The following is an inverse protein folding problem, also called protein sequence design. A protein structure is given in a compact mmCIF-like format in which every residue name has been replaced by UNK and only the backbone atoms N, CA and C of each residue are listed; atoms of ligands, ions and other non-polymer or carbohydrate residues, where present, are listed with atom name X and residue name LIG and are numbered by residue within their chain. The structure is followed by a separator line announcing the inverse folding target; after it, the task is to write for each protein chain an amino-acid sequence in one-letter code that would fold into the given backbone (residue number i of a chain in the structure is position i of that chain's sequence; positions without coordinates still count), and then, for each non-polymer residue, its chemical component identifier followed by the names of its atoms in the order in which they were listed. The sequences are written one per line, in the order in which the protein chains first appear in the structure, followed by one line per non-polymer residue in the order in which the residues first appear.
data_IF_861475265328
#
_entry.id   IF_861475265328
#
_cell.length_a   1.000
_cell.length_b   1.000
_cell.length_c   1.000
_cell.angle_alpha   90.00
_cell.angle_beta   90.00
_cell.angle_gamma   90.00
#
_symmetry.space_group_name_H-M   'P 1'
#
loop_
_entity.id
_entity.type
_entity.pdbx_description
1 polymer ?
#
# COMPACT_ATOMS: atom_id res chain seq x y z
N UNK A 1 -12.98 -2.10 -3.99
CA UNK A 1 -11.86 -2.74 -4.29
C UNK A 1 -10.78 -2.62 -4.74
N UNK A 2 -9.52 -2.41 -3.90
CA UNK A 2 -8.39 -2.18 -4.50
C UNK A 2 -7.65 -3.70 -4.95
N UNK A 3 -7.00 -3.42 -5.84
CA UNK A 3 -6.18 -4.78 -6.50
C UNK A 3 -5.05 -4.65 -5.48
N UNK A 4 -4.89 -6.13 -5.31
CA UNK A 4 -3.14 -6.43 -4.91
C UNK A 4 -2.08 -5.51 -5.90
N UNK A 5 -1.61 -5.25 -4.90
CA UNK A 5 -0.22 -4.31 -5.60
C UNK A 5 -0.56 -2.84 -5.84
N UNK A 6 -1.40 -2.52 -5.08
CA UNK A 6 -1.95 -0.90 -5.69
C UNK A 6 -1.59 -0.09 -4.62
N UNK A 7 -1.14 1.37 -4.82
CA UNK A 7 -0.78 2.18 -3.97
C UNK A 7 -1.59 2.91 -3.29
N UNK A 8 -1.73 3.06 -1.90
CA UNK A 8 -3.06 3.95 -1.23
C UNK A 8 -2.27 4.73 -0.07
N UNK A 9 -3.45 5.48 0.24
CA UNK A 9 -2.53 6.47 1.50
C UNK A 9 -3.72 5.67 2.75
N UNK A 10 -3.32 5.14 3.69
CA UNK A 10 -3.81 4.91 4.83
C UNK A 10 -4.08 5.58 6.08
N UNK A 11 -4.85 6.28 5.90
CA UNK A 11 -5.95 7.02 6.95
C UNK A 11 -5.77 6.68 8.70
N UNK A 12 -5.08 7.27 9.61
CA UNK A 12 -4.43 7.19 10.65
C UNK A 12 -4.68 8.59 11.69
N UNK A 13 -6.47 8.29 11.79
CA UNK A 13 -6.93 9.86 12.03
C UNK A 13 -6.08 11.11 10.99
N UNK A 14 -5.43 11.56 11.59
CA UNK A 14 -4.79 12.82 11.25
C UNK A 14 -3.60 12.45 10.08
N UNK A 15 -2.82 11.32 10.42
CA UNK A 15 -1.91 11.16 9.71
C UNK A 15 -2.64 10.78 8.22
N UNK A 16 -1.24 10.71 7.44
CA UNK A 16 -1.73 10.06 5.81
C UNK A 16 -0.13 9.09 5.61
N UNK A 17 -0.51 8.16 5.35
CA UNK A 17 0.58 7.48 5.36
C UNK A 17 0.54 6.80 4.11
N UNK A 18 1.55 6.83 2.89
CA UNK A 18 1.84 6.06 1.79
C UNK A 18 2.14 4.83 1.99
N UNK A 19 1.66 3.55 1.40
CA UNK A 19 2.15 2.32 1.43
C UNK A 19 1.54 1.66 0.49
N UNK A 20 2.01 0.36 0.49
CA UNK A 20 1.67 -0.87 -0.46
C UNK A 20 0.81 -1.51 -0.15
N UNK A 21 -0.22 -1.95 -0.35
CA UNK A 21 -0.99 -3.01 -0.15
C UNK A 21 -0.85 -4.65 -1.12
N UNK A 22 -0.61 -5.79 -0.04
CA UNK A 22 -0.74 -6.82 -0.58
C UNK A 22 -1.99 -7.92 0.36
N UNK A 23 -2.28 -8.70 -0.65
CA UNK A 23 -3.19 -9.90 0.19
C UNK A 23 -4.36 -9.75 0.72
N UNK A 24 -5.66 -9.30 -0.30
CA UNK A 24 -6.47 -8.97 0.38
C UNK A 24 -7.39 -10.18 0.68
N UNK A 25 -7.59 -9.79 1.93
CA UNK A 25 -8.53 -10.76 3.07
C UNK A 25 -10.10 -10.70 2.84
N UNK A 26 -11.26 -10.99 2.51
CA UNK A 26 -12.55 -10.78 3.03
C UNK A 26 -12.97 -11.37 4.16
N UNK A 27 -13.46 -10.61 5.29
CA UNK A 27 -13.49 -10.70 6.53
C UNK A 27 -15.07 -10.84 6.69
N UNK A 28 -15.66 -10.34 5.92
CA UNK A 28 -17.64 -10.22 5.64
C UNK A 28 -18.26 -10.32 4.02
N UNK A 29 -18.95 -11.12 4.02
CA UNK A 29 -19.46 -11.27 2.79
C UNK A 29 -21.25 -11.14 2.84
N UNK A 30 -21.66 -10.40 2.18
CA UNK A 30 -23.17 -10.21 1.91
C UNK A 30 -24.05 -11.30 1.76
N UNK A 31 -25.23 -11.79 1.77
CA UNK A 31 -25.91 -12.68 1.46
C UNK A 31 -25.86 -13.28 -0.39
N UNK A 32 -25.30 -12.22 -0.86
CA UNK A 32 -24.68 -12.33 -2.56
C UNK A 32 -23.63 -12.98 -2.57
N UNK A 33 -22.69 -12.87 -1.75
CA UNK A 33 -21.26 -13.36 -1.71
C UNK A 33 -20.29 -12.24 -2.02
N UNK A 34 -20.98 -11.19 -2.35
CA UNK A 34 -20.12 -9.88 -2.45
C UNK A 34 -19.28 -9.12 -1.24
N UNK A 35 -18.11 -9.28 -1.15
CA UNK A 35 -17.34 -8.58 -0.13
C UNK A 35 -17.84 -7.78 0.47
N UNK A 36 -18.15 -7.28 1.86
CA UNK A 36 -18.46 -6.25 2.63
C UNK A 36 -16.94 -5.69 3.39
N UNK A 37 -16.26 -6.20 3.88
CA UNK A 37 -15.25 -6.06 4.24
C UNK A 37 -13.72 -6.83 3.99
N UNK A 38 -13.03 -6.04 3.75
CA UNK A 38 -11.70 -6.63 2.97
C UNK A 38 -10.79 -5.57 4.11
N UNK A 39 -9.38 -6.75 4.49
CA UNK A 39 -8.77 -6.03 4.90
C UNK A 39 -7.43 -6.55 4.06
N UNK A 40 -6.29 -5.86 4.49
CA UNK A 40 -4.87 -5.92 3.40
C UNK A 40 -3.97 -5.75 4.05
N UNK A 41 -2.55 -6.53 3.87
CA UNK A 41 -1.42 -6.65 4.32
C UNK A 41 -1.10 -5.15 3.89
N UNK A 42 -0.57 -3.78 4.97
CA UNK A 42 0.17 -2.60 4.32
C UNK A 42 1.12 -2.45 4.86
N UNK A 43 2.34 -2.31 3.96
CA UNK A 43 3.59 -1.85 3.97
C UNK A 43 3.75 -0.41 3.53
N UNK A 44 4.78 0.18 4.51
CA UNK A 44 4.95 1.52 4.74
C UNK A 44 6.53 1.79 5.08
N UNK A 45 7.08 2.76 4.63
CA UNK A 45 8.35 3.34 4.86
C UNK A 45 8.47 4.20 6.74
N UNK A 46 7.36 4.30 6.81
CA UNK A 46 7.38 5.73 8.17
C UNK A 46 7.10 4.72 9.46
N UNK A 47 8.58 4.94 10.26
CA UNK A 47 8.96 4.52 11.87
C UNK A 47 7.76 4.50 12.63
N UNK A 48 6.62 5.55 12.34
CA UNK A 48 5.31 5.67 12.86
C UNK A 48 5.10 3.98 13.69
N UNK A 49 5.45 3.17 12.73
CA UNK A 49 4.83 1.21 13.16
C UNK A 49 5.46 0.42 13.68
N UNK A 50 6.44 0.80 14.69
CA UNK A 50 7.31 0.26 15.86
C UNK A 50 7.45 -0.97 15.58
N UNK A 51 8.54 -1.48 14.06
CA UNK A 51 8.43 -2.63 13.78
C UNK A 51 7.78 -3.70 13.60
N UNK A 52 6.08 -3.45 13.69
CA UNK A 52 5.52 -4.23 13.42
C UNK A 52 4.82 -4.14 12.07
N UNK A 53 5.63 -4.71 10.85
CA UNK A 53 4.68 -4.60 9.90
C UNK A 53 4.76 -6.47 9.28
N UNK A 54 3.95 -6.34 7.91
CA UNK A 54 2.55 -5.71 7.76
C UNK A 54 1.73 -5.27 8.73
N UNK A 55 1.53 -4.12 8.44
CA UNK A 55 -0.65 -3.79 8.95
C UNK A 55 -1.46 -4.33 8.54
N UNK A 56 -2.43 -4.56 9.45
CA UNK A 56 -3.59 -4.52 8.90
C UNK A 56 -4.52 -3.71 8.31
N UNK A 57 -4.57 -3.32 7.66
CA UNK A 57 -5.38 -1.86 6.95
C UNK A 57 -6.78 -2.48 6.06
N UNK A 58 -8.32 -2.16 7.19
CA UNK A 58 -9.36 -1.85 6.60
C UNK A 58 -9.99 -1.32 5.39
N UNK A 59 -9.98 -1.54 4.42
CA UNK A 59 -10.43 -0.99 2.96
C UNK A 59 -11.45 0.20 3.34
N UNK A 60 -11.63 0.72 4.29
CA UNK A 60 -12.51 1.98 4.85
C UNK A 60 -11.23 2.73 5.03
N UNK A 61 -10.19 2.01 5.72
CA UNK A 61 -9.00 3.12 6.26
C UNK A 61 -8.06 3.97 4.84
N UNK A 62 -8.26 3.31 3.65
CA UNK A 62 -7.48 3.09 2.37
C UNK A 62 -7.90 4.10 1.51
N UNK A 63 -7.26 5.22 0.89
CA UNK A 63 -7.33 6.07 -0.19
C UNK A 63 -6.56 6.08 -1.38
N UNK A 64 -7.06 5.74 -2.62
CA UNK A 64 -6.21 5.80 -3.97
C UNK A 64 -5.73 6.87 -3.95
N UNK A 65 -3.78 6.34 -4.05
CA UNK A 65 -3.15 7.51 -4.12
C UNK A 65 -3.06 7.88 -5.68
N UNK A 66 -3.58 9.14 -6.22
CA UNK A 66 -3.00 9.95 -6.94
C UNK A 66 -1.52 10.12 -7.42
N UNK A 67 -1.01 10.02 -8.81
CA UNK A 67 0.97 9.26 -9.39
C UNK A 67 1.85 10.26 -8.72
N UNK A 68 1.36 11.24 -8.17
CA UNK A 68 2.22 12.58 -7.44
C UNK A 68 3.39 12.22 -6.67
N UNK A 69 3.87 10.41 -6.59
CA UNK A 69 4.68 10.43 -5.79
C UNK A 69 6.03 10.88 -5.68
N UNK A 70 6.77 11.53 -4.61
CA UNK A 70 7.80 12.51 -5.12
C UNK A 70 8.73 11.58 -4.88
N UNK A 71 9.85 11.51 -5.45
CA UNK A 71 10.91 11.03 -5.46
C UNK A 71 12.15 10.16 -4.17
N UNK A 72 11.59 11.43 -3.29
CA UNK A 72 12.17 10.53 -1.88
C UNK A 72 10.58 9.65 -1.58
N UNK A 73 9.73 9.52 -1.61
CA UNK A 73 8.80 8.60 -1.87
C UNK A 73 8.83 7.15 -2.63
N UNK A 74 9.63 7.37 -3.83
CA UNK A 74 9.83 6.14 -4.48
C UNK A 74 11.30 5.48 -4.22
N UNK A 75 12.57 6.83 -3.42
CA UNK A 75 13.57 5.67 -3.35
C UNK A 75 13.59 4.83 -1.52
N UNK A 76 12.17 5.40 -1.05
CA UNK A 76 12.58 4.80 0.33
C UNK A 76 11.34 3.65 0.08
N UNK A 77 10.62 3.67 -0.90
CA UNK A 77 9.70 2.31 -1.45
C UNK A 77 10.39 1.19 -1.72
N UNK A 78 11.63 2.06 -2.37
CA UNK A 78 12.19 0.88 -3.47
C UNK A 78 13.65 0.18 -2.68
N UNK A 79 13.74 0.78 -1.63
CA UNK A 79 14.10 -0.06 -0.37
C UNK A 79 13.55 -1.13 0.00
N UNK A 80 12.34 -0.87 0.37
CA UNK A 80 11.59 -2.21 1.17
C UNK A 80 11.53 -3.19 0.40
N UNK A 81 10.95 -2.79 -1.36
CA UNK A 81 10.63 -3.48 -2.59
C UNK A 81 12.08 -4.85 -2.25
N UNK A 82 13.40 -4.29 -1.98
CA UNK A 82 14.78 -4.52 -1.72
C UNK A 82 14.18 -5.78 -0.52
N UNK A 83 14.46 -4.86 0.48
CA UNK A 83 13.80 -5.97 1.72
C UNK A 83 13.11 -7.04 1.50
N UNK A 84 12.23 -6.74 0.88
CA UNK A 84 10.35 -7.97 0.77
C UNK A 84 11.39 -9.05 -0.59
N UNK A 85 12.35 -8.80 -1.36
CA UNK A 85 12.82 -9.37 -2.57
C UNK A 85 11.43 -9.57 -3.74
N UNK A 86 10.93 -8.12 -3.54
CA UNK A 86 9.79 -8.71 -4.48
C UNK A 86 10.57 -7.27 -5.58
N UNK A 87 10.63 -7.93 -6.42
CA UNK A 87 11.53 -7.58 -7.83
C UNK A 87 10.59 -6.59 -8.91
N UNK A 88 9.56 -7.48 -8.74
CA UNK A 88 8.02 -6.58 -9.81
C UNK A 88 7.94 -5.27 -9.37
N UNK A 89 7.52 -5.31 -7.81
CA UNK A 89 6.99 -4.06 -7.06
C UNK A 89 8.66 -2.72 -6.92
N UNK A 90 9.81 -3.30 -7.39
CA UNK A 90 11.13 -2.41 -7.26
C UNK A 90 10.82 -1.71 -8.70
N UNK A 91 10.54 -2.89 -9.80
CA UNK A 91 10.50 -2.55 -11.45
C UNK A 91 9.34 -0.99 -11.56
N UNK A 92 8.50 -1.43 -11.15
CA UNK A 92 6.89 -0.77 -11.35
C UNK A 92 7.24 0.79 -10.48
N UNK A 93 8.53 0.67 -9.43
CA UNK A 93 8.64 2.24 -8.86
C UNK A 93 9.11 2.94 -9.60
N UNK A 94 10.25 2.09 -10.35
CA UNK A 94 11.35 2.38 -11.19
C UNK A 94 10.88 3.31 -12.52
N UNK A 95 9.90 2.65 -13.01
CA UNK A 95 8.87 3.14 -13.92
C UNK A 95 8.60 4.72 -13.77
N UNK A 96 7.54 4.47 -12.96
CA UNK A 96 6.27 5.79 -11.73
C UNK A 96 8.03 6.81 -11.78
N UNK A 97 9.28 6.42 -11.51
CA UNK A 97 9.58 7.87 -11.29
C UNK A 97 10.60 8.46 -12.79
N UNK A 98 10.39 7.84 -13.66
CA UNK A 98 11.08 8.08 -15.12
C UNK A 98 10.03 8.70 -16.25
N UNK A 99 8.22 8.46 -15.36
CA UNK A 99 7.46 9.02 -16.02
C UNK A 99 7.19 10.90 -15.61
N UNK A 100 8.11 11.03 -15.07
CA UNK A 100 7.92 12.24 -14.22
C UNK A 100 8.90 13.15 -13.76
N UNK A 101 10.03 13.15 -14.77
CA UNK A 101 11.61 13.43 -14.79
C UNK A 101 11.34 14.12 -16.41
#
# INVERSE_FOLDING_TARGET
MYGNGEWVIYKAGRARILGWISEAKVVASNSANTPIKTIYQFHTKQRVLNGKQPLLANEDDLQTCSPKLKADDIRALQEIALLTKDKQWFLELSNAHHSHA
#
